data_IF_296240786875
#
_entry.id   IF_296240786875
#
_cell.length_a   1.000
_cell.length_b   1.000
_cell.length_c   1.000
_cell.angle_alpha   90.00
_cell.angle_beta   90.00
_cell.angle_gamma   90.00
#
_symmetry.space_group_name_H-M   'P 1'
#
loop_
_entity.id
_entity.type
_entity.pdbx_description
1 polymer ?
#
# COMPACT_ATOMS: atom_id res chain seq x y z
N UNK A 1 -41.36 8.15 -15.88
CA UNK A 1 -40.25 9.10 -15.10
C UNK A 1 -39.35 8.44 -14.25
N UNK A 2 -38.19 7.78 -14.55
CA UNK A 2 -37.26 7.12 -14.07
C UNK A 2 -36.68 8.04 -13.42
N UNK A 3 -36.38 8.25 -11.98
CA UNK A 3 -35.28 8.70 -11.16
C UNK A 3 -33.94 7.88 -11.24
N UNK A 4 -33.42 8.54 -11.85
CA UNK A 4 -32.05 7.87 -11.42
C UNK A 4 -31.06 8.32 -10.25
N UNK A 5 -31.13 7.04 -9.44
CA UNK A 5 -30.45 7.45 -8.22
C UNK A 5 -29.06 7.76 -7.94
N UNK A 6 -28.38 8.67 -7.90
CA UNK A 6 -26.98 8.84 -8.14
C UNK A 6 -26.31 8.11 -6.65
N UNK A 7 -25.61 6.85 -6.43
CA UNK A 7 -25.08 6.18 -5.39
C UNK A 7 -23.63 7.44 -4.97
N UNK A 8 -23.63 8.20 -4.21
CA UNK A 8 -22.74 8.84 -3.76
C UNK A 8 -21.56 7.78 -3.07
N UNK A 9 -20.61 7.88 -3.61
CA UNK A 9 -19.45 6.95 -2.47
C UNK A 9 -19.24 7.58 -1.45
N UNK A 10 -19.61 7.04 0.05
CA UNK A 10 -18.87 8.58 0.90
C UNK A 10 -17.60 8.03 1.22
N UNK A 11 -16.49 8.42 0.73
CA UNK A 11 -15.59 8.35 1.33
C UNK A 11 -15.53 8.20 3.26
N UNK A 12 -15.49 7.40 4.01
CA UNK A 12 -15.13 7.01 5.25
C UNK A 12 -13.32 7.54 5.25
N UNK A 13 -12.76 8.82 5.31
CA UNK A 13 -11.56 8.72 5.56
C UNK A 13 -11.23 8.64 7.11
N UNK A 14 -10.06 7.21 7.33
CA UNK A 14 -9.98 7.35 8.19
C UNK A 14 -9.54 8.95 8.67
N UNK A 15 -9.18 8.91 9.62
CA UNK A 15 -8.34 10.25 10.45
C UNK A 15 -7.21 10.81 9.31
N UNK A 16 -8.11 12.07 9.01
CA UNK A 16 -6.75 13.34 8.30
C UNK A 16 -5.16 12.54 7.80
N UNK A 17 -5.29 11.52 7.30
CA UNK A 17 -3.75 10.91 7.20
C UNK A 17 -3.51 11.84 5.93
N UNK A 18 -2.16 12.93 6.00
CA UNK A 18 -1.70 13.69 5.34
C UNK A 18 -1.04 12.65 4.06
N UNK A 19 -1.45 11.62 3.32
CA UNK A 19 -1.15 11.46 2.09
C UNK A 19 -1.33 12.12 0.76
N UNK A 20 -0.32 12.36 0.28
CA UNK A 20 0.26 13.50 -0.79
C UNK A 20 -0.50 13.16 -2.20
N UNK A 21 -0.11 11.97 -2.31
CA UNK A 21 -0.23 11.20 -3.94
C UNK A 21 -1.17 10.28 -4.19
N UNK A 22 -2.58 10.20 -4.80
CA UNK A 22 -3.15 8.82 -5.04
C UNK A 22 -2.93 8.27 -6.24
N UNK A 23 -2.66 6.18 -6.46
CA UNK A 23 -2.93 5.78 -7.33
C UNK A 23 -3.76 4.44 -7.52
N UNK A 24 -4.88 4.54 -8.39
CA UNK A 24 -5.64 3.58 -8.29
C UNK A 24 -5.33 2.49 -8.94
N UNK A 25 -5.49 1.49 -8.38
CA UNK A 25 -5.83 -0.18 -9.43
C UNK A 25 -6.83 -0.47 -9.33
N UNK A 26 -7.23 -1.40 -10.79
CA UNK A 26 -8.20 -2.95 -10.34
C UNK A 26 -8.19 -4.14 -11.15
N UNK A 27 -8.97 -4.38 -11.10
CA UNK A 27 -9.06 -5.80 -11.51
C UNK A 27 -9.87 -6.01 -12.18
N UNK A 28 -10.40 -6.80 -13.55
CA UNK A 28 -11.72 -6.84 -14.50
C UNK A 28 -11.19 -8.33 -14.54
N UNK A 29 -12.54 -8.98 -14.51
CA UNK A 29 -12.90 -11.06 -14.96
C UNK A 29 -12.42 -11.38 -14.01
N UNK A 30 -12.59 -11.28 -12.47
CA UNK A 30 -12.38 -11.30 -11.70
C UNK A 30 -13.24 -12.25 -10.96
N UNK A 31 -13.00 -13.50 -9.91
CA UNK A 31 -14.23 -14.06 -8.97
C UNK A 31 -15.32 -13.11 -8.35
N UNK A 32 -16.44 -13.41 -8.33
CA UNK A 32 -17.58 -12.53 -7.63
C UNK A 32 -17.05 -12.71 -5.96
N UNK A 33 -16.29 -13.89 -6.21
CA UNK A 33 -16.02 -14.13 -4.33
C UNK A 33 -14.49 -13.30 -4.03
N UNK A 34 -13.88 -12.55 -5.07
CA UNK A 34 -12.55 -11.73 -4.86
C UNK A 34 -11.53 -12.59 -4.98
N UNK A 35 -9.97 -11.78 -5.31
CA UNK A 35 -9.13 -12.64 -5.45
C UNK A 35 -8.96 -13.18 -4.46
N UNK A 36 -7.64 -14.75 -4.64
CA UNK A 36 -7.34 -15.10 -3.32
C UNK A 36 -6.13 -14.50 -3.38
N UNK A 37 -5.05 -13.64 -3.88
CA UNK A 37 -3.60 -13.13 -3.64
C UNK A 37 -3.86 -11.69 -5.01
N UNK A 38 -3.07 -10.63 -4.05
CA UNK A 38 -2.43 -9.98 -5.09
C UNK A 38 -0.92 -9.85 -5.17
N UNK A 39 -0.36 -9.00 -5.88
CA UNK A 39 0.98 -8.80 -5.95
C UNK A 39 0.96 -7.32 -6.31
N UNK A 40 1.55 -6.59 -5.33
CA UNK A 40 1.98 -5.34 -5.90
C UNK A 40 3.49 -4.86 -6.43
N UNK A 41 4.03 -4.53 -7.84
CA UNK A 41 5.47 -3.96 -7.80
C UNK A 41 5.75 -2.54 -7.39
N UNK A 42 6.95 -2.65 -6.38
CA UNK A 42 7.43 -1.38 -6.27
C UNK A 42 8.70 -1.22 -6.89
N UNK A 43 9.73 -0.28 -7.47
CA UNK A 43 10.97 0.37 -6.96
C UNK A 43 11.15 1.73 -6.45
N UNK A 44 11.61 1.60 -5.14
CA UNK A 44 12.08 2.40 -4.00
C UNK A 44 13.71 3.34 -4.69
N UNK A 45 14.18 2.87 -5.84
CA UNK A 45 16.09 3.04 -6.31
C UNK A 45 16.09 4.40 -6.06
N UNK A 46 15.52 5.49 -6.24
CA UNK A 46 15.75 6.94 -6.20
C UNK A 46 15.16 7.58 -4.93
N UNK A 47 14.67 7.08 -4.04
CA UNK A 47 14.65 7.53 -2.54
C UNK A 47 14.84 8.05 -1.42
N UNK A 48 15.22 8.41 -0.82
CA UNK A 48 16.22 8.85 -0.15
C UNK A 48 16.21 7.94 1.09
N UNK A 49 17.59 7.41 1.62
CA UNK A 49 17.85 6.81 2.41
C UNK A 49 17.42 7.60 3.77
N UNK A 50 16.15 7.86 4.14
CA UNK A 50 15.56 8.48 5.35
C UNK A 50 14.12 7.98 5.51
N UNK A 51 13.89 7.94 6.63
CA UNK A 51 12.37 8.13 7.12
C UNK A 51 11.81 9.26 7.00
N UNK A 52 10.28 8.68 6.58
CA UNK A 52 9.50 9.71 6.61
C UNK A 52 8.77 9.38 5.62
N UNK A 53 9.06 8.96 4.63
CA UNK A 53 8.16 8.57 3.13
C UNK A 53 7.41 6.86 3.87
N UNK A 54 5.98 6.87 3.25
CA UNK A 54 5.07 5.26 3.24
C UNK A 54 4.64 5.38 1.86
N UNK A 55 5.31 4.45 0.87
CA UNK A 55 4.56 4.11 -0.50
C UNK A 55 3.77 2.63 -0.38
N UNK A 56 2.51 2.36 -0.47
CA UNK A 56 1.65 1.42 -0.23
C UNK A 56 0.34 1.68 -1.59
N UNK A 57 0.04 0.27 -1.37
CA UNK A 57 -1.45 -0.16 -2.09
C UNK A 57 -1.85 -0.85 -0.98
N UNK A 58 -3.23 -0.20 -1.04
CA UNK A 58 -4.34 -0.63 -0.66
C UNK A 58 -5.07 -1.82 -1.13
N UNK A 59 -6.05 -2.73 -0.27
CA UNK A 59 -7.18 -3.23 -0.91
C UNK A 59 -7.85 -3.69 0.40
N UNK A 60 -9.22 -3.87 -0.37
CA UNK A 60 -10.90 -4.00 0.11
C UNK A 60 -10.79 -5.81 0.36
N UNK A 61 -11.41 -5.88 1.41
CA UNK A 61 -12.26 -7.40 1.06
C UNK A 61 -13.56 -7.56 0.72
N UNK A 62 -14.20 -8.66 0.14
CA UNK A 62 -15.76 -8.61 0.33
C UNK A 62 -15.99 -9.17 1.51
N UNK A 63 -16.97 -8.29 2.05
CA UNK A 63 -17.78 -8.94 3.23
C UNK A 63 -17.66 -7.35 4.62
N UNK A 64 -16.18 -6.61 3.99
CA UNK A 64 -15.72 -5.79 4.98
C UNK A 64 -15.62 -4.28 4.71
N UNK A 65 -15.89 -3.40 4.66
CA UNK A 65 -16.00 -1.94 4.55
C UNK A 65 -14.74 -1.17 4.95
N UNK A 66 -13.78 -2.09 6.00
CA UNK A 66 -12.17 -1.56 5.71
C UNK A 66 -11.38 -1.93 4.97
N UNK A 67 -10.30 -1.44 4.94
CA UNK A 67 -8.76 -1.87 4.20
C UNK A 67 -8.06 -2.50 4.58
N UNK A 68 -6.78 -2.93 3.91
CA UNK A 68 -5.92 -3.41 4.81
C UNK A 68 -4.95 -2.54 3.42
N UNK A 69 -3.31 -2.58 3.85
CA UNK A 69 -2.65 -2.46 2.87
C UNK A 69 -1.29 -2.75 2.87
N UNK A 70 -0.55 -3.19 2.07
CA UNK A 70 0.65 -3.24 1.86
C UNK A 70 1.91 -2.17 1.73
N UNK A 71 2.83 -1.94 1.89
CA UNK A 71 3.97 -0.92 1.42
C UNK A 71 5.29 -1.18 1.87
N UNK A 72 6.05 -0.06 1.73
CA UNK A 72 7.42 0.01 1.99
C UNK A 72 7.67 1.34 2.46
N UNK A 73 8.78 1.35 3.44
CA UNK A 73 9.22 2.99 3.57
C UNK A 73 10.35 2.66 3.85
N UNK A 74 11.63 4.03 3.10
CA UNK A 74 12.68 3.78 3.46
C UNK A 74 13.31 4.36 4.55
N UNK A 75 14.28 3.99 5.39
CA UNK A 75 14.84 3.84 6.46
C UNK A 75 16.11 4.47 6.13
N UNK A 76 17.52 5.33 7.13
CA UNK A 76 18.51 5.33 7.43
C UNK A 76 19.26 4.39 7.10
N UNK A 77 19.98 4.26 6.70
CA UNK A 77 21.57 2.77 6.71
C UNK A 77 21.86 2.81 8.09
N UNK A 78 21.87 1.39 8.42
CA UNK A 78 21.94 0.70 9.38
C UNK A 78 23.45 -0.04 9.20
N UNK A 79 24.77 -0.05 9.89
CA UNK A 79 25.79 -0.37 10.06
C UNK A 79 26.44 -0.72 8.49
N UNK A 80 25.81 0.51 7.98
CA UNK A 80 26.40 0.69 6.22
C UNK A 80 25.67 0.14 5.53
N UNK A 81 24.90 -0.26 5.41
CA UNK A 81 23.80 -1.25 4.51
C UNK A 81 21.88 -0.19 4.77
N UNK A 82 21.91 -0.08 3.68
CA UNK A 82 20.58 0.27 3.48
C UNK A 82 19.72 -0.83 4.22
N UNK A 83 18.67 0.21 4.73
CA UNK A 83 17.31 -0.46 5.07
C UNK A 83 16.03 -0.27 5.16
N UNK A 84 14.79 -1.32 4.51
CA UNK A 84 13.57 -1.24 4.25
C UNK A 84 13.19 -1.43 5.11
N UNK A 85 11.71 -0.81 5.52
CA UNK A 85 10.82 -1.08 6.43
C UNK A 85 9.29 -1.58 5.84
N UNK A 86 9.14 -3.02 5.38
CA UNK A 86 7.85 -3.59 5.09
C UNK A 86 6.61 -3.24 6.50
N UNK A 87 5.41 -3.28 5.53
CA UNK A 87 4.48 -2.73 6.27
C UNK A 87 3.31 -4.08 5.74
N UNK A 88 2.57 -4.40 6.71
CA UNK A 88 1.10 -5.28 6.26
C UNK A 88 0.51 -5.33 7.47
N UNK A 89 -0.95 -4.51 6.68
CA UNK A 89 -1.89 -3.97 7.99
C UNK A 89 -2.98 -4.29 7.37
N UNK A 90 -3.83 -4.89 8.30
CA UNK A 90 -5.60 -4.72 8.23
C UNK A 90 -6.02 -3.80 9.14
N UNK A 91 -7.12 -3.33 8.84
CA UNK A 91 -8.15 -2.10 9.87
C UNK A 91 -9.26 -2.45 9.60
N UNK A 92 -9.56 -4.03 9.73
CA UNK A 92 -11.01 -4.41 9.59
C UNK A 92 -10.58 -4.76 11.29
N UNK A 93 -12.22 -4.46 11.91
CA UNK A 93 -12.30 -4.40 13.41
C UNK A 93 -12.46 -6.44 13.64
N UNK A 94 -11.94 -6.40 14.42
CA UNK A 94 -11.80 -7.78 15.14
C UNK A 94 -10.75 -8.63 14.09
N UNK A 95 -10.19 -8.29 13.70
CA UNK A 95 -8.78 -8.77 12.67
C UNK A 95 -8.09 -9.65 14.01
N UNK A 96 -7.39 -10.59 14.37
CA UNK A 96 -6.67 -11.51 15.01
C UNK A 96 -4.83 -11.92 14.21
N UNK A 97 -4.13 -11.98 15.36
CA UNK A 97 -2.95 -12.62 15.11
C UNK A 97 -2.39 -13.31 16.06
N UNK A 98 -1.33 -14.09 15.19
CA UNK A 98 -0.18 -14.35 16.62
C UNK A 98 0.97 -14.56 16.00
N UNK A 99 1.40 -13.99 14.91
CA UNK A 99 2.38 -13.77 14.32
C UNK A 99 3.10 -12.70 15.04
N UNK A 100 4.73 -13.15 15.49
CA UNK A 100 5.13 -12.10 16.12
C UNK A 100 5.84 -10.72 15.47
N UNK A 101 5.62 -11.02 13.91
CA UNK A 101 5.57 -9.48 13.48
C UNK A 101 4.98 -7.95 13.44
N UNK A 102 3.63 -8.77 13.88
CA UNK A 102 2.34 -8.44 14.36
C UNK A 102 1.88 -7.90 15.83
N UNK A 103 1.13 -6.35 15.72
CA UNK A 103 0.47 -6.22 17.21
C UNK A 103 -0.67 -5.55 16.41
N UNK A 104 -1.75 -5.73 17.71
CA UNK A 104 -3.59 -5.35 17.57
C UNK A 104 -3.03 -4.16 17.48
N UNK A 105 -3.79 -3.43 16.42
CA UNK A 105 -4.48 -1.78 15.97
C UNK A 105 -3.66 -2.04 14.71
N UNK A 106 -4.07 -1.13 13.68
CA UNK A 106 -3.26 -0.35 13.01
C UNK A 106 -3.77 0.97 13.00
N UNK A 107 -2.58 1.37 13.02
CA UNK A 107 -2.59 3.09 12.94
C UNK A 107 -2.99 3.75 14.15
N UNK A 108 -3.07 2.92 15.22
CA UNK A 108 -3.56 3.69 16.35
C UNK A 108 -5.28 2.72 17.00
N UNK A 109 -5.78 2.67 15.22
CA UNK A 109 -7.20 2.15 15.46
C UNK A 109 -7.50 1.05 15.14
N UNK A 110 -8.81 0.45 14.90
CA UNK A 110 -9.18 -1.13 15.04
C UNK A 110 -8.21 -1.82 14.07
N UNK A 111 -8.12 -3.34 14.11
CA UNK A 111 -7.44 -4.32 13.38
C UNK A 111 -6.18 -4.46 14.27
N UNK A 112 -5.31 -5.20 12.62
CA UNK A 112 -3.74 -5.51 13.24
C UNK A 112 -2.55 -5.30 11.94
N UNK A 113 -1.57 -4.32 12.40
CA UNK A 113 -0.77 -4.10 12.17
C UNK A 113 0.73 -4.95 12.10
N UNK A 114 1.30 -5.33 10.78
CA UNK A 114 2.38 -5.82 10.82
C UNK A 114 3.60 -5.43 10.04
N UNK A 115 4.86 -5.46 10.85
CA UNK A 115 5.83 -4.42 9.77
C UNK A 115 7.60 -5.84 10.45
N UNK A 116 8.60 -5.67 9.63
CA UNK A 116 9.60 -6.06 9.70
C UNK A 116 10.48 -5.09 8.51
N UNK A 117 11.67 -4.93 9.58
CA UNK A 117 12.93 -4.22 8.64
C UNK A 117 14.20 -5.27 8.35
N UNK A 118 14.48 -5.02 7.01
CA UNK A 118 15.34 -6.23 6.51
C UNK A 118 16.33 -5.35 5.17
N UNK A 119 17.93 -5.86 5.26
CA UNK A 119 18.50 -4.97 4.80
C UNK A 119 18.60 -5.62 2.95
N UNK A 120 18.39 -4.97 2.00
CA UNK A 120 18.13 -4.79 0.92
C UNK A 120 18.69 -3.46 -0.06
N UNK A 121 19.66 -4.17 -1.24
CA UNK A 121 19.95 -2.44 -1.81
C UNK A 121 18.71 -1.97 -2.22
N UNK A 122 18.31 -0.42 -2.12
CA UNK A 122 17.29 0.15 -3.02
C UNK A 122 16.98 -0.20 -4.55
N UNK A 123 17.95 0.13 -4.96
CA UNK A 123 18.35 -0.62 -6.86
C UNK A 123 17.17 -1.84 -6.92
N UNK A 124 16.98 -2.47 -6.36
CA UNK A 124 16.04 -3.89 -6.14
C UNK A 124 14.54 -3.41 -7.11
N UNK A 125 14.14 -4.48 -7.44
CA UNK A 125 12.64 -4.10 -7.43
C UNK A 125 11.79 -4.93 -6.96
N UNK A 126 10.95 -5.04 -5.64
CA UNK A 126 10.34 -5.64 -4.83
C UNK A 126 8.59 -5.61 -5.12
N UNK A 127 8.48 -6.98 -5.08
CA UNK A 127 6.96 -7.51 -5.12
C UNK A 127 6.51 -7.63 -3.94
N UNK A 128 5.29 -6.94 -3.61
CA UNK A 128 4.71 -6.94 -2.21
C UNK A 128 3.56 -8.15 -2.32
N UNK A 129 3.93 -9.32 -2.11
CA UNK A 129 2.80 -10.25 -2.27
C UNK A 129 1.57 -10.40 -0.82
N UNK A 130 0.59 -10.37 -1.43
CA UNK A 130 -0.70 -10.57 -0.42
C UNK A 130 -1.60 -11.55 -0.87
N UNK A 131 -1.56 -12.70 -0.03
CA UNK A 131 -1.87 -14.09 -0.34
C UNK A 131 -2.78 -14.80 0.74
N UNK A 132 -4.05 -15.26 0.05
CA UNK A 132 -4.79 -16.55 0.99
C UNK A 132 -4.15 -17.49 1.54
N UNK A 133 -4.28 -17.69 2.30
CA UNK A 133 -3.02 -19.43 2.95
C UNK A 133 -4.48 -20.23 3.92
N UNK A 134 -5.31 -19.53 4.37
CA UNK A 134 -6.30 -20.54 4.92
C UNK A 134 -7.53 -19.86 5.20
N UNK A 135 -8.92 -20.24 4.81
CA UNK A 135 -10.22 -19.41 5.24
C UNK A 135 -10.14 -18.28 5.10
N UNK A 136 -10.11 -17.46 6.16
CA UNK A 136 -9.89 -15.86 6.44
C UNK A 136 -8.61 -15.42 6.86
N UNK A 137 -7.55 -16.12 6.60
CA UNK A 137 -6.13 -16.07 7.20
C UNK A 137 -5.51 -15.72 5.50
N UNK A 138 -4.47 -14.33 6.04
CA UNK A 138 -3.64 -13.44 5.01
C UNK A 138 -2.38 -13.81 5.43
N UNK A 139 -1.23 -13.81 4.34
CA UNK A 139 0.10 -13.24 4.75
C UNK A 139 0.64 -12.35 3.79
N UNK A 140 1.39 -11.14 4.28
CA UNK A 140 1.82 -10.42 3.61
C UNK A 140 3.70 -10.69 3.21
N UNK A 141 3.96 -10.70 2.55
CA UNK A 141 5.72 -10.87 1.69
C UNK A 141 6.42 -10.32 1.05
N UNK A 142 7.14 -9.52 1.50
CA UNK A 142 7.97 -8.36 0.53
C UNK A 142 9.28 -9.56 -0.26
N UNK A 143 9.22 -9.89 -1.47
CA UNK A 143 9.62 -10.30 -2.89
C UNK A 143 10.96 -9.18 -3.14
N UNK A 144 12.03 -9.97 -3.08
CA UNK A 144 13.43 -9.00 -3.68
C UNK A 144 12.96 -9.75 -5.18
N UNK A 145 12.85 -8.73 -6.38
CA UNK A 145 12.97 -9.03 -7.90
C UNK A 145 14.05 -9.37 -8.18
N UNK A 146 14.93 -8.87 -7.99
CA UNK A 146 16.49 -9.48 -8.31
C UNK A 146 16.90 -10.31 -7.81
N UNK A 147 16.30 -10.88 -6.27
CA UNK A 147 17.61 -12.05 -6.15
C UNK A 147 17.09 -13.07 -5.69
N UNK A 148 15.61 -12.91 -5.63
CA UNK A 148 14.33 -14.35 -5.42
C UNK A 148 13.86 -14.15 -4.10
N UNK A 149 14.84 -13.36 -2.89
CA UNK A 149 14.40 -13.42 -1.50
C UNK A 149 13.84 -12.90 -0.96
N UNK A 150 12.59 -13.69 -0.15
CA UNK A 150 11.47 -13.50 0.71
C UNK A 150 12.13 -13.25 1.62
N UNK A 151 11.16 -11.83 1.88
CA UNK A 151 11.27 -11.34 3.47
C UNK A 151 9.40 -11.78 4.11
N UNK A 152 8.81 -12.21 4.92
CA UNK A 152 7.90 -12.61 5.86
C UNK A 152 7.64 -11.20 6.64
N UNK A 153 6.44 -10.67 5.94
CA UNK A 153 6.01 -9.43 7.19
C UNK A 153 5.01 -9.57 7.68
N UNK A 154 4.33 -10.31 7.93
CA UNK A 154 3.38 -10.72 8.66
C UNK A 154 2.03 -11.60 8.15
N UNK A 155 1.39 -11.76 8.98
CA UNK A 155 0.20 -12.94 9.09
C UNK A 155 -1.12 -12.68 9.81
N UNK A 156 -2.35 -12.27 9.32
CA UNK A 156 -3.50 -11.84 10.15
C UNK A 156 -4.46 -12.67 9.73
N UNK A 157 -5.61 -12.60 10.66
CA UNK A 157 -6.60 -13.44 10.12
C UNK A 157 -8.23 -12.63 10.58
N UNK A 158 -8.52 -12.67 9.39
CA UNK A 158 -10.00 -11.34 9.23
C UNK A 158 -11.17 -12.37 9.56
N UNK A 159 -12.11 -11.71 10.18
CA UNK A 159 -13.01 -12.01 10.92
C UNK A 159 -14.31 -12.87 9.91
N UNK A 160 -14.71 -14.13 10.37
CA UNK A 160 -15.92 -15.20 9.52
C UNK A 160 -16.70 -13.96 8.62
N UNK A 161 -16.82 -14.84 7.44
CA UNK A 161 -17.29 -14.26 6.60
C UNK A 161 -16.96 -13.06 5.59
N UNK A 162 -16.01 -12.68 5.80
CA UNK A 162 -14.83 -12.38 5.02
C UNK A 162 -14.67 -13.05 4.08
N UNK A 163 -14.63 -12.71 2.55
CA UNK A 163 -14.21 -13.01 0.99
C UNK A 163 -13.11 -13.05 0.69
N UNK A 164 -12.39 -12.90 -0.55
CA UNK A 164 -11.58 -12.55 -1.19
C UNK A 164 -11.09 -11.08 -1.40
N UNK A 165 -10.08 -10.91 -1.83
CA UNK A 165 -9.75 -9.62 -2.01
C UNK A 165 -10.93 -8.55 -3.03
N UNK A 166 -11.07 -7.87 -2.67
CA UNK A 166 -11.69 -6.64 -3.63
C UNK A 166 -11.16 -6.07 -5.21
N UNK A 167 -11.85 -6.25 -6.22
CA UNK A 167 -11.57 -5.88 -7.58
C UNK A 167 -11.04 -4.25 -7.91
N UNK A 168 -11.35 -3.46 -6.89
CA UNK A 168 -10.32 -2.26 -6.89
C UNK A 168 -9.71 -1.56 -5.78
N UNK A 169 -8.79 -0.53 -5.82
CA UNK A 169 -8.55 0.27 -4.73
C UNK A 169 -7.52 1.37 -5.02
N UNK A 170 -6.87 1.82 -4.44
CA UNK A 170 -6.30 3.15 -4.00
C UNK A 170 -4.72 2.69 -3.00
N UNK A 171 -3.77 3.20 -4.00
CA UNK A 171 -2.64 3.24 -3.49
C UNK A 171 -1.74 4.59 -2.91
N UNK A 172 -1.20 4.88 -2.38
CA UNK A 172 -1.05 6.50 -1.85
C UNK A 172 0.69 6.46 -1.30
N UNK A 173 1.23 7.66 -1.29
CA UNK A 173 2.42 8.18 -1.20
C UNK A 173 1.68 9.46 -0.07
N UNK A 174 2.74 8.77 0.98
CA UNK A 174 2.77 9.91 2.69
C UNK A 174 4.14 10.20 3.22
N UNK A 175 3.69 11.52 3.57
CA UNK A 175 5.04 12.06 4.49
C UNK A 175 4.62 11.80 5.88
N UNK A 176 4.64 10.47 6.38
CA UNK A 176 3.77 9.79 7.89
C UNK A 176 4.68 10.78 8.87
N UNK A 177 5.68 11.80 8.64
CA UNK A 177 6.66 12.19 9.77
C UNK A 177 5.74 13.64 9.86
N UNK A 178 3.93 13.92 9.27
CA UNK A 178 3.48 15.35 9.15
C UNK A 178 2.47 14.82 10.00
N UNK A 179 1.95 13.28 10.72
CA UNK A 179 0.57 12.66 10.99
C UNK A 179 1.27 12.99 12.63
N UNK A 180 1.83 13.88 13.09
CA UNK A 180 1.54 14.41 14.43
C UNK A 180 0.78 15.64 15.35
N UNK A 181 0.24 15.84 14.02
CA UNK A 181 -0.53 16.97 14.07
C UNK A 181 0.04 18.40 14.33
N UNK A 182 1.25 18.81 14.33
CA UNK A 182 1.74 19.66 13.78
C UNK A 182 1.97 20.03 12.88
N UNK A 183 2.10 21.87 12.84
CA UNK A 183 1.95 22.46 11.57
C UNK A 183 3.07 22.28 10.30
N UNK A 184 2.82 21.67 9.05
CA UNK A 184 3.76 21.81 8.25
C UNK A 184 3.74 22.68 7.57
N UNK A 185 4.95 22.58 6.22
CA UNK A 185 4.86 23.18 5.10
C UNK A 185 5.14 22.59 4.05
N UNK A 186 4.28 22.61 2.89
CA UNK A 186 4.73 21.76 1.67
C UNK A 186 5.91 22.24 0.48
N UNK A 187 6.41 23.20 1.39
CA UNK A 187 8.24 23.78 0.78
C UNK A 187 9.26 22.66 1.67
N UNK A 188 8.54 21.85 2.33
CA UNK A 188 9.38 21.81 3.24
C UNK A 188 9.77 19.92 3.02
N UNK A 189 8.58 19.39 2.12
CA UNK A 189 8.60 18.06 1.82
C UNK A 189 9.56 17.59 0.89
N UNK A 190 10.85 16.55 1.14
CA UNK A 190 11.96 15.99 0.76
C UNK A 190 11.63 15.83 -0.34
N UNK A 191 12.29 15.94 -1.53
CA UNK A 191 11.99 15.33 -2.59
C UNK A 191 12.06 13.38 -2.83
N UNK A 192 11.09 12.58 -3.50
CA UNK A 192 11.16 11.17 -3.40
C UNK A 192 10.60 11.00 -4.49
N UNK A 193 11.08 9.89 -4.94
CA UNK A 193 10.83 9.02 -6.28
C UNK A 193 10.57 7.33 -6.34
N UNK A 194 9.11 6.88 -6.37
CA UNK A 194 9.02 5.39 -5.97
C UNK A 194 8.11 5.24 -7.57
N UNK A 195 8.20 3.96 -7.92
CA UNK A 195 7.41 3.37 -9.22
C UNK A 195 6.86 2.67 -8.55
N UNK A 196 5.31 2.76 -8.76
CA UNK A 196 4.37 1.93 -8.53
C UNK A 196 3.86 0.83 -10.00
N UNK A 197 3.97 -0.28 -9.75
CA UNK A 197 3.86 -1.30 -11.11
C UNK A 197 2.41 -1.97 -11.23
N UNK A 198 1.84 -2.26 -12.26
CA UNK A 198 0.68 -2.92 -12.45
C UNK A 198 0.49 -4.02 -11.24
N UNK A 199 -0.34 -4.29 -10.64
CA UNK A 199 -0.74 -5.18 -9.63
C UNK A 199 -0.79 -6.40 -10.66
N UNK A 200 -0.71 -7.82 -10.25
CA UNK A 200 -0.95 -9.21 -10.68
C UNK A 200 -1.84 -10.38 -9.75
N UNK A 201 -2.34 -11.05 -10.43
CA UNK A 201 -2.74 -12.14 -9.09
C UNK A 201 -2.46 -13.86 -10.12
N UNK A 202 -2.15 -14.07 -9.36
CA UNK A 202 -2.37 -15.94 -9.93
C UNK A 202 -3.92 -16.41 -10.27
N UNK A 203 -4.43 -15.81 -9.86
CA UNK A 203 -5.88 -16.34 -10.67
C UNK A 203 -6.17 -15.91 -11.79
N UNK A 204 -6.24 -16.89 -12.76
CA UNK A 204 -6.54 -17.21 -14.10
C UNK A 204 -7.44 -16.60 -14.95
N UNK A 205 -7.07 -15.61 -15.76
CA UNK A 205 -8.23 -14.94 -16.62
C UNK A 205 -8.25 -13.38 -16.23
N UNK A 206 -7.61 -12.77 -14.79
CA UNK A 206 -7.96 -11.74 -14.50
C UNK A 206 -7.26 -10.55 -15.35
N UNK A 207 -7.69 -9.42 -15.68
CA UNK A 207 -6.90 -8.44 -16.15
C UNK A 207 -6.56 -7.00 -14.94
N UNK A 208 -5.24 -6.71 -14.92
CA UNK A 208 -4.78 -5.33 -13.61
C UNK A 208 -5.01 -4.50 -14.82
N UNK A 209 -5.65 -3.18 -14.17
CA UNK A 209 -4.85 -1.91 -14.52
C UNK A 209 -4.49 -1.15 -13.21
N UNK A 210 -3.75 -0.04 -13.58
CA UNK A 210 -3.02 0.69 -13.26
C UNK A 210 -3.39 1.94 -13.38
N UNK A 211 -3.57 3.14 -12.66
CA UNK A 211 -4.31 4.80 -13.21
C UNK A 211 -2.99 5.66 -13.19
N UNK A 212 -3.20 6.49 -13.62
CA UNK A 212 -1.98 7.59 -13.52
C UNK A 212 -2.17 7.81 -12.07
N UNK A 213 -0.80 8.33 -11.18
CA UNK A 213 -0.66 8.83 -9.88
C UNK A 213 -1.68 10.63 -9.87
N UNK A 214 -2.03 10.99 -9.21
CA UNK A 214 -3.02 12.02 -9.01
C UNK A 214 -2.60 12.62 -7.45
N UNK A 215 -2.71 14.08 -7.25
CA UNK A 215 -2.11 14.67 -6.00
C UNK A 215 -3.53 14.61 -5.09
N UNK A 216 -3.44 15.11 -3.85
CA UNK A 216 -4.74 15.20 -2.96
C UNK A 216 -3.98 15.67 -1.67
N UNK A 217 -5.09 16.36 -0.36
CA UNK A 217 -4.82 16.88 0.39
C UNK A 217 -3.83 18.43 0.39
N UNK A 218 -3.84 19.12 0.88
CA UNK A 218 -3.19 20.57 1.01
C UNK A 218 -2.30 20.92 0.91
N UNK A 219 -1.52 20.01 -0.03
CA UNK A 219 -0.16 20.32 -0.77
C UNK A 219 -0.38 20.32 -2.62
N UNK A 220 -1.63 20.07 -2.81
CA UNK A 220 -1.96 19.67 -4.51
C UNK A 220 -1.74 21.29 -5.15
N UNK A 221 -0.56 20.67 -5.77
CA UNK A 221 0.14 21.92 -6.89
C UNK A 221 0.81 22.95 -5.81
N UNK A 222 1.44 22.83 -4.68
CA UNK A 222 2.43 23.18 -4.30
C UNK A 222 3.49 22.70 -4.41
N UNK A 223 4.15 21.36 -4.88
CA UNK A 223 5.38 20.61 -4.85
C UNK A 223 5.64 19.91 -6.24
N UNK A 224 6.56 19.77 -6.51
CA UNK A 224 7.43 19.24 -7.95
C UNK A 224 6.88 17.77 -8.16
N UNK A 225 5.23 17.70 -8.24
CA UNK A 225 4.43 16.53 -8.51
C UNK A 225 4.79 16.13 -10.15
N UNK A 226 5.05 14.83 -10.47
CA UNK A 226 5.54 14.49 -11.62
C UNK A 226 4.41 12.67 -11.57
N UNK A 227 4.01 12.53 -12.35
CA UNK A 227 3.79 10.80 -12.73
C UNK A 227 3.63 10.29 -14.01
N UNK A 228 5.10 10.27 -14.69
CA UNK A 228 5.27 9.65 -15.76
C UNK A 228 5.23 7.94 -15.84
N UNK A 229 4.74 7.74 -17.29
CA UNK A 229 4.53 5.95 -17.17
C UNK A 229 5.60 5.74 -17.75
N UNK A 230 6.03 4.73 -17.65
CA UNK A 230 7.37 3.69 -17.97
C UNK A 230 6.59 2.74 -18.28
N UNK A 231 7.80 1.39 -19.03
CA UNK A 231 7.53 0.22 -18.83
C UNK A 231 7.18 -0.76 -17.56
N UNK A 232 8.11 0.12 -16.84
CA UNK A 232 7.83 -0.39 -15.01
C UNK A 232 6.29 -0.20 -14.45
N UNK A 233 5.59 0.53 -15.07
CA UNK A 233 4.45 1.08 -14.78
C UNK A 233 4.16 2.85 -13.99
N UNK A 234 3.96 3.53 -13.05
CA UNK A 234 4.19 4.51 -13.36
C UNK A 234 5.08 5.33 -12.14
N UNK A 235 5.12 6.08 -12.53
CA UNK A 235 6.55 6.94 -11.70
C UNK A 235 5.57 7.94 -10.31
N UNK A 236 6.06 7.77 -9.32
CA UNK A 236 5.85 9.18 -8.85
C UNK A 236 6.80 9.95 -7.83
N UNK A 237 6.89 11.13 -8.29
CA UNK A 237 8.05 12.02 -8.33
C UNK A 237 6.91 13.47 -7.35
N UNK A 238 7.76 13.40 -6.07
CA UNK A 238 7.23 14.60 -5.26
C UNK A 238 7.94 15.21 -4.21
N UNK A 239 8.02 16.13 -3.87
CA UNK A 239 8.90 16.96 -3.05
C UNK A 239 9.61 18.17 -3.55
N UNK A 240 10.99 18.72 -3.12
CA UNK A 240 11.59 19.32 -3.73
C UNK A 240 13.17 19.08 -3.46
#
# INVERSE_FOLDING_TARGET
MILAAVAVLVLYAPSVVFALVGISWNATDGPSYGLKDVTFPFSISQTPHKSGYYFAQQFGFIGQSDVGYAGLQPRPDSGGKPIIHAVFSSFASGTTTNDPNCAPGADGGPGVSCSVEFSAPYSNGFNLVVQNTVGTTWMGTSVDTTTGSRVHVGTWTLPSGTQGIANSQVGFVEYYLWNDGQQHACSSLPYTWVTFGTPTSTTSGVNFGLSNAFEYGDCVGKVAFKNPRTSGGVQVQIGF
#
